data_IF_883004544551
#
_entry.id   IF_883004544551
#
_cell.length_a   1.000
_cell.length_b   1.000
_cell.length_c   1.000
_cell.angle_alpha   90.00
_cell.angle_beta   90.00
_cell.angle_gamma   90.00
#
_symmetry.space_group_name_H-M   'P 1'
#
loop_
_entity.id
_entity.type
_entity.pdbx_description
1 polymer ?
#
# COMPACT_ATOMS: atom_id res chain seq x y z
N UNK A 1 58.46 -34.83 -19.66
CA UNK A 1 57.97 -33.80 -18.34
C UNK A 1 57.00 -32.90 -18.79
N UNK A 2 55.25 -32.44 -18.14
CA UNK A 2 55.17 -31.37 -17.39
C UNK A 2 55.19 -30.42 -17.91
N UNK A 3 54.27 -29.63 -18.41
CA UNK A 3 52.96 -29.35 -17.44
C UNK A 3 52.10 -28.52 -18.32
N UNK A 4 51.11 -29.11 -17.93
CA UNK A 4 49.43 -28.60 -18.74
C UNK A 4 49.44 -27.25 -17.58
N UNK A 5 49.47 -25.83 -18.21
CA UNK A 5 48.33 -24.59 -17.83
C UNK A 5 47.28 -24.20 -17.97
N UNK A 6 46.44 -24.68 -17.05
CA UNK A 6 44.78 -24.45 -17.29
C UNK A 6 44.99 -22.77 -16.72
N UNK A 7 44.10 -22.38 -17.62
CA UNK A 7 43.67 -20.67 -17.75
C UNK A 7 42.10 -20.92 -16.96
N UNK A 8 42.57 -20.27 -15.72
CA UNK A 8 41.51 -20.47 -14.99
C UNK A 8 40.13 -19.54 -15.23
N UNK A 9 39.08 -19.86 -15.38
CA UNK A 9 37.99 -19.03 -15.78
C UNK A 9 37.37 -17.82 -14.35
N UNK A 10 38.12 -17.04 -14.57
CA UNK A 10 37.40 -16.28 -13.91
C UNK A 10 36.74 -15.72 -13.95
N UNK A 11 35.57 -16.19 -12.59
CA UNK A 11 33.82 -15.66 -12.48
C UNK A 11 33.69 -14.67 -13.09
N UNK A 12 33.25 -14.26 -13.64
CA UNK A 12 31.89 -13.36 -13.97
C UNK A 12 30.89 -13.38 -12.79
N UNK A 13 31.10 -12.55 -12.01
CA UNK A 13 30.16 -12.29 -10.76
C UNK A 13 28.95 -11.07 -11.66
N UNK A 14 28.07 -11.73 -11.91
CA UNK A 14 27.03 -10.90 -12.35
C UNK A 14 27.04 -9.75 -11.20
N UNK A 15 27.44 -8.55 -11.39
CA UNK A 15 26.96 -7.25 -10.56
C UNK A 15 25.70 -7.52 -9.76
N UNK A 16 26.02 -7.28 -8.43
CA UNK A 16 24.90 -7.44 -7.44
C UNK A 16 23.92 -6.00 -8.19
N UNK A 17 23.03 -6.55 -7.97
CA UNK A 17 21.84 -5.36 -8.35
C UNK A 17 21.80 -4.43 -7.71
N UNK A 18 22.51 -3.45 -7.84
CA UNK A 18 21.98 -2.26 -6.38
C UNK A 18 20.59 -2.41 -6.65
N UNK A 19 19.55 -2.47 -6.18
CA UNK A 19 18.40 -2.70 -6.16
C UNK A 19 18.22 -0.87 -6.04
N UNK A 20 17.61 -0.36 -7.41
CA UNK A 20 17.44 0.95 -7.37
C UNK A 20 16.53 1.93 -5.98
N UNK A 21 17.14 2.36 -5.39
CA UNK A 21 16.77 2.71 -3.98
C UNK A 21 15.58 3.61 -4.85
N UNK A 22 14.23 3.44 -4.48
CA UNK A 22 12.88 3.76 -5.46
C UNK A 22 13.30 5.83 -5.01
N UNK A 23 12.46 5.93 -5.94
CA UNK A 23 12.34 7.39 -5.75
C UNK A 23 11.62 8.48 -4.86
N UNK A 24 12.65 8.94 -3.75
CA UNK A 24 12.30 9.37 -3.02
C UNK A 24 10.54 10.22 -3.13
N UNK A 25 10.47 10.87 -3.84
CA UNK A 25 9.09 11.83 -4.17
C UNK A 25 8.07 11.18 -4.90
N UNK A 26 8.38 9.41 -5.62
CA UNK A 26 7.61 9.02 -5.99
C UNK A 26 7.02 7.79 -5.00
N UNK A 27 7.72 7.38 -3.67
CA UNK A 27 7.14 6.70 -2.72
C UNK A 27 6.08 7.51 -2.00
N UNK A 28 6.93 9.40 -1.65
CA UNK A 28 6.16 9.73 -1.21
C UNK A 28 4.83 10.16 -1.63
N UNK A 29 4.67 10.49 -2.98
CA UNK A 29 3.57 10.19 -3.72
C UNK A 29 2.13 9.24 -3.65
N UNK A 30 2.44 7.94 -3.54
CA UNK A 30 2.18 6.80 -3.41
C UNK A 30 1.47 7.19 -1.71
N UNK A 31 2.53 7.04 -0.82
CA UNK A 31 2.22 7.05 0.58
C UNK A 31 1.27 8.06 0.72
N UNK A 32 1.02 9.32 0.56
CA UNK A 32 0.08 10.66 0.68
C UNK A 32 -1.37 10.03 -0.12
N UNK A 33 -1.19 9.74 -1.52
CA UNK A 33 -2.55 8.69 -1.89
C UNK A 33 -2.50 7.31 -1.17
N UNK A 34 -1.95 6.84 -0.55
CA UNK A 34 -2.48 5.42 0.26
C UNK A 34 -3.32 6.48 1.42
N UNK A 35 -2.67 7.79 1.71
CA UNK A 35 -3.26 7.91 3.51
C UNK A 35 -4.18 8.64 3.17
N UNK A 36 -4.70 8.91 1.85
CA UNK A 36 -6.08 9.41 1.02
C UNK A 36 -6.70 8.32 1.23
N UNK A 37 -6.67 7.57 0.60
CA UNK A 37 -7.44 6.20 -0.05
C UNK A 37 -7.87 5.44 1.67
N UNK A 38 -6.88 5.35 2.45
CA UNK A 38 -7.20 5.04 3.91
C UNK A 38 -8.65 5.73 4.36
N UNK A 39 -8.87 6.78 4.03
CA UNK A 39 -10.16 7.68 4.90
C UNK A 39 -11.54 7.16 4.66
N UNK A 40 -11.53 6.68 3.14
CA UNK A 40 -12.87 6.22 2.67
C UNK A 40 -12.68 4.22 2.74
N UNK A 41 -11.57 3.48 2.57
CA UNK A 41 -11.41 2.32 2.79
C UNK A 41 -10.94 2.16 3.94
N UNK A 42 -10.49 2.55 5.17
CA UNK A 42 -10.68 1.66 6.68
C UNK A 42 -11.91 1.80 7.29
N UNK A 43 -12.58 2.74 7.32
CA UNK A 43 -13.91 2.86 7.84
C UNK A 43 -14.65 1.24 7.08
N UNK A 44 -14.30 0.53 6.07
CA UNK A 44 -15.36 -0.85 5.35
C UNK A 44 -14.81 -1.78 5.67
N UNK A 45 -13.13 -1.98 5.76
CA UNK A 45 -12.42 -2.75 6.59
C UNK A 45 -12.54 -2.69 7.87
N UNK A 46 -13.38 -1.74 8.77
CA UNK A 46 -12.83 -1.99 10.39
C UNK A 46 -14.26 -2.51 10.65
N UNK A 47 -15.36 -2.72 9.72
CA UNK A 47 -17.12 -2.75 9.81
C UNK A 47 -16.86 -4.45 9.41
N UNK A 48 -15.87 -4.80 7.88
CA UNK A 48 -15.89 -5.98 8.15
C UNK A 48 -15.28 -7.08 8.81
N UNK A 49 -14.09 -6.67 9.62
CA UNK A 49 -13.01 -6.98 10.44
C UNK A 49 -13.76 -7.55 11.69
N UNK A 50 -14.71 -6.12 12.27
CA UNK A 50 -15.68 -6.31 13.69
C UNK A 50 -16.59 -7.47 13.11
N UNK A 51 -16.91 -7.99 12.32
CA UNK A 51 -17.82 -9.06 12.26
C UNK A 51 -17.56 -10.60 11.89
N UNK A 52 -16.05 -10.22 12.53
CA UNK A 52 -15.43 -11.58 13.11
C UNK A 52 -14.46 -11.48 13.84
N UNK A 53 -13.81 -10.45 14.95
CA UNK A 53 -13.15 -10.64 16.00
C UNK A 53 -14.24 -9.28 16.68
N UNK A 54 -14.89 -9.45 18.01
CA UNK A 54 -15.93 -8.50 18.51
C UNK A 54 -15.35 -7.42 19.45
N UNK A 55 -13.57 -7.66 19.34
CA UNK A 55 -12.71 -6.47 19.64
C UNK A 55 -11.76 -5.36 19.42
N UNK A 56 -12.44 -6.10 17.71
CA UNK A 56 -11.50 -5.60 16.41
C UNK A 56 -11.53 -3.80 16.22
N UNK A 57 -13.38 -3.75 16.73
CA UNK A 57 -13.56 -1.96 16.41
C UNK A 57 -12.92 -1.43 17.98
N UNK A 58 -12.92 -1.73 18.53
CA UNK A 58 -12.30 -1.13 19.86
C UNK A 58 -11.14 -0.80 19.65
N UNK A 59 -9.85 -1.70 19.11
CA UNK A 59 -8.85 -2.04 18.97
C UNK A 59 -8.45 -0.89 17.63
N UNK A 60 -9.55 -0.70 16.75
CA UNK A 60 -9.43 0.32 15.34
C UNK A 60 -9.56 1.60 15.53
N UNK A 61 -10.50 1.74 16.19
CA UNK A 61 -11.99 3.05 15.71
C UNK A 61 -10.93 4.17 16.30
N UNK A 62 -10.00 3.95 17.59
CA UNK A 62 -8.99 5.12 18.17
C UNK A 62 -7.85 5.03 17.61
N UNK A 63 -7.00 4.34 16.69
CA UNK A 63 -6.25 4.08 16.00
C UNK A 63 -6.83 5.33 14.41
N UNK A 64 -7.57 4.77 13.94
CA UNK A 64 -8.47 5.16 12.60
C UNK A 64 -8.42 7.26 12.79
N UNK A 65 -8.87 7.63 14.48
CA UNK A 65 -8.60 8.91 14.49
C UNK A 65 -7.76 9.34 14.96
N UNK A 66 -6.53 9.04 14.81
CA UNK A 66 -5.48 9.24 15.63
C UNK A 66 -5.13 9.49 14.53
N UNK A 67 -4.90 8.43 13.41
CA UNK A 67 -4.45 8.47 11.92
C UNK A 67 -4.98 9.46 10.91
N UNK A 68 -6.06 9.56 10.78
CA UNK A 68 -6.72 10.68 9.75
C UNK A 68 -6.17 12.12 10.31
N UNK A 69 -6.08 12.33 12.13
CA UNK A 69 -5.45 13.78 12.56
C UNK A 69 -4.17 13.55 12.76
N UNK A 70 -3.28 12.68 12.39
CA UNK A 70 -2.25 12.90 12.47
C UNK A 70 -1.38 13.18 10.94
N UNK A 71 -2.11 12.65 9.37
CA UNK A 71 -2.01 12.43 8.43
C UNK A 71 -2.53 13.79 7.33
N UNK A 72 -3.90 14.73 8.26
CA UNK A 72 -4.08 15.63 7.80
C UNK A 72 -3.66 16.07 6.37
N UNK A 73 -2.02 16.84 6.50
CA UNK A 73 -1.73 17.40 5.27
C UNK A 73 -1.33 16.26 3.95
N UNK A 74 -1.17 15.06 4.80
CA UNK A 74 -0.49 14.03 3.77
C UNK A 74 -2.33 13.47 3.01
N UNK A 75 -3.11 13.44 3.62
CA UNK A 75 -4.35 13.10 2.89
C UNK A 75 -4.82 14.42 2.33
N UNK A 76 -4.78 15.46 2.77
CA UNK A 76 -5.03 16.72 1.49
C UNK A 76 -4.45 16.74 0.19
N UNK A 77 -3.19 16.34 0.25
CA UNK A 77 -1.84 16.15 -1.08
C UNK A 77 -2.08 15.29 -1.65
N UNK A 78 -2.72 13.68 -1.09
CA UNK A 78 -2.90 12.63 -1.56
C UNK A 78 -4.92 12.55 -2.14
N UNK A 79 -5.19 13.70 -1.87
CA UNK A 79 -6.84 13.80 -2.38
C UNK A 79 -6.32 15.06 -4.02
N UNK A 80 -5.51 15.72 -4.10
CA UNK A 80 -4.64 16.09 -4.97
C UNK A 80 -4.53 15.98 -5.91
N UNK A 81 -3.31 15.07 -5.75
CA UNK A 81 -3.11 14.10 -6.97
C UNK A 81 -3.55 12.74 -7.43
N UNK A 82 -4.48 12.39 -6.51
CA UNK A 82 -5.60 11.54 -7.19
C UNK A 82 -6.83 11.81 -7.82
N UNK A 83 -7.31 13.37 -7.20
CA UNK A 83 -8.40 14.03 -8.29
C UNK A 83 -7.40 14.52 -9.75
N UNK A 84 -6.02 14.93 -9.54
CA UNK A 84 -5.20 15.73 -11.17
C UNK A 84 -5.16 14.21 -11.94
N UNK A 85 -5.41 12.73 -11.58
CA UNK A 85 -5.17 11.56 -12.74
C UNK A 85 -6.52 11.02 -12.90
N UNK A 86 -7.67 11.98 -12.30
CA UNK A 86 -9.30 10.98 -12.77
C UNK A 86 -8.93 11.88 -14.60
N UNK A 87 -9.79 11.08 -15.49
CA UNK A 87 -10.20 11.02 -16.43
C UNK A 87 -11.45 11.85 -16.42
N UNK A 88 -11.54 13.07 -17.58
CA UNK A 88 -12.59 13.73 -17.66
C UNK A 88 -14.01 12.78 -17.53
N UNK A 89 -14.08 11.60 -18.04
CA UNK A 89 -15.32 10.92 -17.71
C UNK A 89 -15.40 9.99 -15.92
N UNK A 90 -14.43 9.84 -15.34
CA UNK A 90 -14.43 9.46 -14.20
C UNK A 90 -15.01 10.78 -13.07
N UNK A 91 -15.47 10.18 -11.59
CA UNK A 91 -16.53 10.93 -10.49
C UNK A 91 -15.62 10.21 -9.53
N UNK A 92 -14.79 10.99 -8.41
CA UNK A 92 -14.60 10.93 -7.31
C UNK A 92 -15.81 10.06 -6.81
N UNK A 93 -16.88 9.28 -6.66
CA UNK A 93 -17.48 8.25 -6.46
C UNK A 93 -17.37 7.30 -7.18
N UNK A 94 -16.67 7.05 -8.55
CA UNK A 94 -16.94 5.97 -9.50
C UNK A 94 -15.01 5.79 -8.89
N UNK A 95 -14.41 6.25 -8.68
CA UNK A 95 -12.81 6.42 -7.96
C UNK A 95 -12.81 5.16 -6.70
N UNK A 96 -13.77 6.16 -6.05
CA UNK A 96 -13.97 5.73 -4.51
C UNK A 96 -14.35 4.17 -4.29
N UNK A 97 -15.54 3.89 -5.44
CA UNK A 97 -16.17 2.40 -5.65
C UNK A 97 -15.16 1.64 -6.26
N UNK A 98 -14.14 1.84 -7.04
CA UNK A 98 -13.50 1.09 -7.89
C UNK A 98 -12.33 0.23 -6.91
N UNK A 99 -11.68 1.62 -6.26
CA UNK A 99 -10.59 1.39 -5.21
C UNK A 99 -11.62 0.56 -4.13
N UNK A 100 -12.82 0.47 -3.67
CA UNK A 100 -12.55 -0.37 -2.73
C UNK A 100 -13.22 -1.87 -3.02
N UNK A 101 -13.54 -2.20 -4.74
CA UNK A 101 -14.19 -2.71 -4.80
C UNK A 101 -12.49 -3.94 -4.93
N UNK A 102 -11.69 -3.11 -6.03
CA UNK A 102 -9.74 -4.09 -5.96
C UNK A 102 -9.29 -4.00 -4.73
N UNK A 103 -9.34 -2.94 -3.70
CA UNK A 103 -8.50 -3.67 -2.44
C UNK A 103 -9.31 -4.30 -1.47
N UNK A 104 -10.94 -4.31 -1.23
CA UNK A 104 -11.17 -4.80 -0.49
C UNK A 104 -12.21 -6.49 -1.23
N UNK A 105 -12.36 -6.65 -2.00
CA UNK A 105 -12.95 -7.69 -2.59
C UNK A 105 -12.81 -9.16 -2.04
N UNK A 106 -10.90 -9.09 -1.62
CA UNK A 106 -10.97 -10.09 -1.24
C UNK A 106 -11.56 -10.40 0.51
N UNK A 107 -12.29 -9.45 0.85
CA UNK A 107 -12.63 -9.58 1.88
C UNK A 107 -13.85 -10.20 2.18
N UNK A 108 -14.51 -10.51 1.04
CA UNK A 108 -15.57 -10.37 0.37
C UNK A 108 -15.40 -12.25 0.27
N UNK A 109 -14.50 -12.52 -0.67
CA UNK A 109 -14.13 -13.87 -1.69
C UNK A 109 -12.99 -14.96 -1.12
N UNK A 110 -12.23 -13.84 -0.13
CA UNK A 110 -10.90 -14.61 0.17
C UNK A 110 -10.95 -15.87 1.53
N UNK A 111 -9.98 -16.85 1.74
CA UNK A 111 -9.83 -17.47 2.52
C UNK A 111 -10.47 -16.49 4.05
N UNK A 112 -10.52 -17.67 5.45
CA UNK A 112 -10.19 -16.68 6.77
C UNK A 112 -8.96 -16.36 7.12
N UNK A 113 -7.75 -17.14 6.18
CA UNK A 113 -6.47 -16.62 6.65
C UNK A 113 -5.72 -15.13 5.97
N UNK A 114 -6.48 -15.42 4.81
CA UNK A 114 -5.86 -13.82 4.07
C UNK A 114 -7.09 -12.94 5.22
N UNK A 115 -8.45 -13.15 5.25
CA UNK A 115 -9.35 -12.01 5.62
C UNK A 115 -8.63 -11.47 6.94
N UNK A 116 -8.38 -12.44 7.65
CA UNK A 116 -7.46 -12.01 8.82
C UNK A 116 -5.72 -11.39 8.75
N UNK A 117 -5.69 -11.92 7.81
CA UNK A 117 -3.89 -10.76 7.66
C UNK A 117 -4.45 -9.42 7.02
N UNK A 118 -5.50 -9.30 6.50
CA UNK A 118 -5.94 -7.99 5.65
C UNK A 118 -6.33 -7.04 6.88
N UNK A 119 -7.57 -7.37 8.60
CA UNK A 119 -7.51 -7.23 8.92
C UNK A 119 -6.53 -7.07 10.18
N UNK A 120 -5.49 -7.61 10.31
CA UNK A 120 -4.08 -7.25 11.03
C UNK A 120 -2.94 -5.99 10.34
N UNK A 121 -3.20 -6.18 8.70
CA UNK A 121 -2.90 -5.45 7.90
C UNK A 121 -2.79 -3.72 8.40
N UNK A 122 -4.15 -3.85 8.17
CA UNK A 122 -5.18 -2.52 8.11
C UNK A 122 -4.57 -1.96 9.61
N UNK A 123 -4.88 -2.51 10.79
CA UNK A 123 -3.77 -2.57 12.17
C UNK A 123 -3.02 -1.77 11.65
N UNK A 124 -2.02 -2.59 11.03
CA UNK A 124 -0.34 -1.84 11.32
C UNK A 124 -0.49 -0.75 10.35
N UNK A 125 -1.38 -0.61 9.67
CA UNK A 125 -1.37 1.06 8.67
C UNK A 125 -1.83 2.27 9.75
N UNK A 126 -2.82 1.71 10.40
CA UNK A 126 -3.23 2.62 11.69
C UNK A 126 -2.64 3.01 12.20
N UNK A 127 -1.69 2.11 12.69
CA UNK A 127 -0.36 2.16 13.58
C UNK A 127 1.20 3.25 13.04
N UNK A 128 0.75 3.55 11.88
CA UNK A 128 1.78 4.11 10.74
C UNK A 128 2.63 3.58 10.55
N UNK A 129 2.46 1.82 9.77
CA UNK A 129 3.53 1.24 8.72
C UNK A 129 3.05 1.82 7.06
N UNK A 130 4.08 1.91 6.35
CA UNK A 130 4.16 2.40 5.73
C UNK A 130 3.22 0.66 4.39
N UNK A 131 3.11 0.83 3.45
CA UNK A 131 2.90 0.13 2.05
C UNK A 131 3.44 0.58 1.51
N UNK A 132 4.47 -0.83 1.08
CA UNK A 132 5.03 -0.46 -0.06
C UNK A 132 4.72 -0.17 -1.75
N UNK A 133 5.34 1.04 -2.67
CA UNK A 133 4.83 1.09 -3.55
C UNK A 133 5.59 2.32 -4.19
N UNK A 134 4.88 2.97 -5.20
CA UNK A 134 5.53 3.95 -5.98
C UNK A 134 4.48 4.47 -6.90
N UNK A 135 4.27 6.04 -6.84
CA UNK A 135 3.59 6.22 -7.77
C UNK A 135 3.76 6.00 -8.61
N UNK A 136 3.54 6.04 -10.04
CA UNK A 136 3.43 5.61 -11.87
C UNK A 136 4.41 7.18 -12.38
N UNK A 137 5.46 6.96 -12.63
CA UNK A 137 6.29 8.07 -13.62
C UNK A 137 5.39 8.51 -15.25
N UNK A 138 5.66 9.60 -15.39
CA UNK A 138 4.87 10.64 -16.18
C UNK A 138 5.19 10.42 -17.53
N UNK A 139 6.60 9.50 -18.02
CA UNK A 139 7.24 9.29 -18.84
C UNK A 139 6.70 8.92 -20.36
#
# INVERSE_FOLDING_TARGET
MRTLLATALLLSMPAAHAAAAGDPLREQAFQDHIAYVATFAMPVLIEKCAALDDGYLQRAAPLYFHYVNANQDRIERGRLLTLAELRPDQTVSGYREQVLASRLGRLDTGTAEEIRRMCESALGVLQGAKIPGEWPSRD
#
